data_IF_431603457728
#
_entry.id   IF_431603457728
#
_cell.length_a   1.000
_cell.length_b   1.000
_cell.length_c   1.000
_cell.angle_alpha   90.00
_cell.angle_beta   90.00
_cell.angle_gamma   90.00
#
_symmetry.space_group_name_H-M   'P 1'
#
loop_
_entity.id
_entity.type
_entity.pdbx_description
1 polymer ?
#
# COMPACT_ATOMS: atom_id res chain seq x y z
N UNK A 1 -50.76 50.57 43.95
CA UNK A 1 -51.58 50.79 42.07
C UNK A 1 -51.82 49.61 41.49
N UNK A 2 -52.43 49.12 41.26
CA UNK A 2 -53.87 48.75 40.45
C UNK A 2 -53.17 49.47 38.84
N UNK A 3 -53.52 48.64 37.88
CA UNK A 3 -54.68 48.44 37.38
C UNK A 3 -54.77 47.31 36.04
N UNK A 4 -55.25 46.16 36.11
CA UNK A 4 -55.42 45.19 35.09
C UNK A 4 -55.89 46.31 33.96
N UNK A 5 -55.54 45.31 32.81
CA UNK A 5 -56.99 45.16 31.84
C UNK A 5 -56.59 43.89 30.94
N UNK A 6 -57.36 43.22 30.52
CA UNK A 6 -57.96 42.05 29.79
C UNK A 6 -58.06 42.10 28.23
N UNK A 7 -58.25 40.98 28.07
CA UNK A 7 -58.75 41.03 26.68
C UNK A 7 -58.46 41.16 25.10
N UNK A 8 -57.80 40.26 24.27
CA UNK A 8 -59.24 39.38 23.58
C UNK A 8 -58.08 38.39 22.45
N UNK A 9 -58.74 37.34 22.11
CA UNK A 9 -58.85 36.65 21.39
C UNK A 9 -58.68 36.71 20.02
N UNK A 10 -57.45 36.12 19.30
CA UNK A 10 -58.18 35.87 17.96
C UNK A 10 -56.96 34.28 17.45
N UNK A 11 -58.08 33.42 17.47
CA UNK A 11 -57.84 31.97 17.05
C UNK A 11 -57.21 32.26 15.25
N UNK A 12 -56.02 31.84 14.78
CA UNK A 12 -56.11 31.91 13.55
C UNK A 12 -55.50 30.56 13.00
N UNK A 13 -56.39 29.34 12.84
CA UNK A 13 -55.76 28.33 12.39
C UNK A 13 -54.82 28.48 11.21
N UNK A 14 -54.05 28.32 11.10
CA UNK A 14 -52.86 28.12 10.11
C UNK A 14 -52.83 26.26 9.91
N UNK A 15 -53.69 26.26 9.15
CA UNK A 15 -53.63 24.82 8.62
C UNK A 15 -51.75 24.41 8.22
N UNK A 16 -50.61 24.40 8.58
CA UNK A 16 -49.23 23.26 8.04
C UNK A 16 -49.50 22.28 7.13
N UNK A 17 -49.44 22.55 5.60
CA UNK A 17 -49.68 20.97 5.16
C UNK A 17 -47.88 20.41 5.44
N UNK A 18 -48.58 19.15 6.08
CA UNK A 18 -46.78 18.47 6.33
C UNK A 18 -46.40 17.94 4.78
N UNK A 19 -45.57 18.10 4.28
CA UNK A 19 -45.17 17.31 3.06
C UNK A 19 -44.32 16.46 3.32
N UNK A 20 -44.46 15.25 2.68
CA UNK A 20 -43.28 14.22 3.89
C UNK A 20 -42.29 14.56 2.85
N UNK A 21 -41.14 14.59 3.39
CA UNK A 21 -39.60 15.00 3.03
C UNK A 21 -39.37 13.53 2.55
N UNK A 22 -39.62 13.04 1.53
CA UNK A 22 -38.80 11.72 1.06
C UNK A 22 -37.26 11.77 0.99
N UNK A 23 -37.04 11.41 1.88
CA UNK A 23 -35.48 11.46 2.10
C UNK A 23 -34.86 9.78 1.34
N UNK A 24 -34.23 10.57 -0.17
CA UNK A 24 -33.91 9.67 -0.85
C UNK A 24 -32.59 9.08 -0.05
N UNK A 25 -32.22 8.14 0.20
CA UNK A 25 -30.97 7.31 0.86
C UNK A 25 -30.62 6.91 -0.49
N UNK A 26 -29.77 7.62 -0.96
CA UNK A 26 -29.01 6.87 -1.73
C UNK A 26 -27.93 5.84 -1.25
N UNK A 27 -28.62 4.39 -1.14
CA UNK A 27 -27.85 3.69 -1.05
C UNK A 27 -26.57 3.34 -2.10
N UNK A 28 -25.75 4.07 -1.28
CA UNK A 28 -24.62 3.51 -2.13
C UNK A 28 -23.76 2.43 -2.55
N UNK A 29 -24.30 1.54 -2.97
CA UNK A 29 -23.92 0.00 -3.48
C UNK A 29 -22.64 0.06 -3.68
N UNK A 30 -21.57 -0.08 -2.37
CA UNK A 30 -20.23 -0.78 -2.84
C UNK A 30 -20.47 -2.15 -3.35
N UNK A 31 -20.68 -2.22 -3.98
CA UNK A 31 -20.72 -3.35 -4.74
C UNK A 31 -19.39 -3.45 -5.17
N UNK A 32 -18.67 -4.58 -4.12
CA UNK A 32 -17.48 -5.35 -3.68
C UNK A 32 -17.25 -6.27 -4.86
N UNK A 33 -17.06 -5.43 -5.90
CA UNK A 33 -16.75 -6.38 -7.24
C UNK A 33 -15.70 -6.98 -6.46
N UNK A 34 -15.16 -8.59 -6.50
CA UNK A 34 -14.68 -9.56 -6.28
C UNK A 34 -13.90 -9.14 -7.72
N UNK A 35 -12.77 -8.37 -7.79
CA UNK A 35 -12.31 -7.61 -8.92
C UNK A 35 -11.32 -9.18 -8.86
N UNK A 36 -11.12 -9.78 -10.10
CA UNK A 36 -10.13 -10.32 -10.19
C UNK A 36 -8.66 -9.79 -9.93
N UNK A 37 -7.75 -10.76 -8.85
CA UNK A 37 -6.91 -9.82 -8.11
C UNK A 37 -5.37 -8.87 -9.00
N UNK A 38 -5.85 -7.94 -9.37
CA UNK A 38 -4.53 -7.02 -9.54
C UNK A 38 -3.60 -7.17 -9.95
N UNK A 39 -2.76 -7.71 -11.26
CA UNK A 39 -1.84 -8.20 -11.67
C UNK A 39 -1.24 -7.13 -12.13
N UNK A 40 0.41 -7.35 -12.10
CA UNK A 40 1.28 -6.50 -12.82
C UNK A 40 1.08 -6.67 -14.06
N UNK A 41 1.47 -5.28 -15.04
CA UNK A 41 0.95 -4.68 -16.21
C UNK A 41 1.85 -3.88 -16.71
N UNK A 42 2.59 -4.13 -17.89
CA UNK A 42 3.56 -3.27 -18.92
C UNK A 42 2.47 -1.77 -19.06
N UNK A 43 2.96 -0.97 -19.66
CA UNK A 43 2.74 0.03 -19.95
C UNK A 43 2.11 0.27 -21.72
N UNK A 44 1.28 -0.70 -22.12
CA UNK A 44 1.15 -0.57 -23.54
C UNK A 44 2.59 -1.75 -24.19
N UNK A 45 3.18 -2.62 -23.84
CA UNK A 45 4.55 -3.04 -23.15
C UNK A 45 5.71 -2.71 -23.22
N UNK A 46 5.34 -1.42 -22.70
CA UNK A 46 6.64 -0.73 -22.32
C UNK A 46 7.01 -0.54 -20.85
N UNK A 47 8.07 -0.25 -19.97
CA UNK A 47 7.83 0.02 -18.50
C UNK A 47 7.25 1.01 -18.20
N UNK A 48 6.48 0.84 -16.69
CA UNK A 48 6.10 2.44 -16.43
C UNK A 48 7.32 3.21 -16.00
N UNK A 49 7.47 4.83 -16.01
CA UNK A 49 8.31 5.72 -16.02
C UNK A 49 8.32 6.02 -14.48
N UNK A 50 9.40 6.18 -13.85
CA UNK A 50 9.76 6.03 -12.58
C UNK A 50 10.67 7.48 -12.09
N UNK A 51 10.21 8.04 -10.99
CA UNK A 51 11.01 9.31 -10.47
C UNK A 51 11.99 8.95 -9.57
N UNK A 52 12.87 10.46 -9.37
CA UNK A 52 14.46 10.10 -8.07
C UNK A 52 13.78 9.17 -6.87
N UNK A 53 13.24 9.75 -6.26
CA UNK A 53 12.51 8.65 -5.30
C UNK A 53 12.53 7.34 -4.98
N UNK A 54 11.32 7.19 -6.42
CA UNK A 54 11.09 5.64 -6.03
C UNK A 54 12.72 4.93 -6.43
N UNK A 55 13.48 5.32 -7.53
CA UNK A 55 14.69 4.60 -7.74
C UNK A 55 15.62 4.72 -6.34
N UNK A 56 15.85 6.12 -6.02
CA UNK A 56 16.57 5.99 -4.29
C UNK A 56 16.00 5.04 -3.66
N UNK A 57 14.73 5.10 -3.33
CA UNK A 57 14.37 4.03 -2.52
C UNK A 57 14.49 2.20 -2.72
N UNK A 58 14.05 1.98 -3.99
CA UNK A 58 14.55 0.80 -4.60
C UNK A 58 15.75 0.47 -4.81
N UNK A 59 16.69 0.94 -4.47
CA UNK A 59 18.18 1.30 -4.77
C UNK A 59 18.68 0.88 -3.00
N UNK A 60 17.87 1.40 -2.17
CA UNK A 60 18.59 1.45 -0.88
C UNK A 60 17.87 0.13 -0.27
N UNK A 61 16.87 -0.61 -1.01
CA UNK A 61 16.34 -1.46 -0.10
C UNK A 61 17.31 -2.74 -0.95
N UNK A 62 17.31 -3.12 -2.24
CA UNK A 62 18.11 -3.78 -2.61
C UNK A 62 19.32 -3.91 -2.47
N UNK A 63 20.26 -2.92 -1.84
CA UNK A 63 21.30 -2.68 -1.50
C UNK A 63 20.94 -3.43 0.19
N UNK A 64 20.50 -3.13 0.51
CA UNK A 64 20.04 -3.95 2.23
C UNK A 64 20.03 -5.55 2.40
N UNK A 65 19.08 -6.04 1.31
CA UNK A 65 18.84 -7.13 0.68
C UNK A 65 20.14 -8.18 0.17
N UNK A 66 20.80 -7.19 -0.94
CA UNK A 66 21.75 -7.69 -1.56
C UNK A 66 23.38 -8.01 -0.42
N UNK A 67 22.91 -7.21 0.26
CA UNK A 67 24.31 -7.22 1.43
C UNK A 67 23.76 -8.31 2.43
N UNK A 68 23.13 -8.84 2.79
CA UNK A 68 22.44 -9.95 3.87
C UNK A 68 22.62 -11.26 3.28
N UNK A 69 22.15 -11.57 1.44
CA UNK A 69 22.08 -12.58 0.52
C UNK A 69 22.15 -13.59 0.82
N UNK A 70 24.18 -14.11 0.82
CA UNK A 70 24.35 -15.04 1.61
C UNK A 70 24.33 -15.23 2.91
N UNK A 71 23.75 -14.54 3.83
CA UNK A 71 23.82 -15.28 5.62
C UNK A 71 22.00 -15.57 5.35
N UNK A 72 21.09 -14.72 4.56
CA UNK A 72 19.96 -15.65 4.40
C UNK A 72 19.70 -16.41 3.14
N UNK A 73 20.58 -17.49 2.67
CA UNK A 73 21.05 -18.08 1.57
C UNK A 73 20.98 -19.37 2.65
N UNK A 74 22.50 -19.26 3.70
CA UNK A 74 22.66 -20.31 4.78
C UNK A 74 22.02 -20.29 5.30
N UNK A 75 20.93 -19.45 5.56
CA UNK A 75 19.94 -19.49 6.95
C UNK A 75 20.78 -19.34 8.13
N UNK A 76 21.55 -18.50 8.15
CA UNK A 76 22.55 -17.53 9.15
C UNK A 76 22.34 -16.53 9.51
N UNK A 77 21.30 -15.99 8.94
CA UNK A 77 20.83 -14.32 9.40
C UNK A 77 19.84 -14.70 11.12
N UNK A 78 20.12 -13.84 11.90
CA UNK A 78 19.51 -13.90 13.47
C UNK A 78 18.58 -13.03 13.20
N UNK A 79 17.45 -13.22 14.31
CA UNK A 79 16.14 -12.89 14.18
C UNK A 79 16.32 -11.04 13.81
N UNK A 80 17.69 -10.91 14.71
CA UNK A 80 17.50 -9.24 14.76
C UNK A 80 18.15 -8.77 13.36
N UNK A 81 18.79 -9.38 12.89
CA UNK A 81 19.24 -8.94 11.45
C UNK A 81 17.92 -9.09 10.12
N UNK A 82 17.22 -10.10 10.66
CA UNK A 82 15.77 -10.50 9.74
C UNK A 82 14.80 -8.62 10.24
N UNK A 83 14.74 -8.72 11.18
CA UNK A 83 13.93 -6.93 11.80
C UNK A 83 14.63 -5.69 11.63
N UNK A 84 16.50 -6.03 11.33
CA UNK A 84 16.63 -4.71 10.75
C UNK A 84 16.59 -4.58 9.45
N UNK A 85 16.49 -5.57 8.61
CA UNK A 85 16.15 -5.44 7.57
C UNK A 85 14.59 -5.21 6.84
N UNK A 86 13.84 -6.03 8.19
CA UNK A 86 12.20 -5.57 7.99
C UNK A 86 12.23 -3.53 8.14
N UNK A 87 13.22 -3.36 8.94
CA UNK A 87 12.93 -1.59 9.20
C UNK A 87 13.30 -1.05 8.20
N UNK A 88 14.17 -1.67 7.51
CA UNK A 88 14.94 -0.66 6.55
C UNK A 88 13.75 -0.82 5.31
N UNK A 89 12.99 -1.63 4.33
CA UNK A 89 12.29 -2.10 3.74
C UNK A 89 10.91 -0.86 4.26
N UNK A 90 10.86 -1.29 5.63
CA UNK A 90 9.31 -0.23 5.97
C UNK A 90 9.99 1.18 5.75
N UNK A 91 10.53 1.74 6.21
CA UNK A 91 11.22 3.48 5.61
C UNK A 91 11.40 3.54 4.27
N UNK A 92 11.94 2.77 3.66
CA UNK A 92 12.01 3.31 2.42
C UNK A 92 10.78 3.56 1.87
N UNK A 93 9.66 1.99 1.95
CA UNK A 93 8.24 2.56 1.18
C UNK A 93 7.63 3.61 2.22
N UNK A 94 7.66 3.97 3.32
CA UNK A 94 7.61 5.51 3.99
C UNK A 94 8.36 6.66 3.06
N UNK A 95 9.30 6.49 3.09
CA UNK A 95 10.06 7.44 1.21
C UNK A 95 9.24 7.53 0.16
N UNK A 96 9.17 6.17 -0.27
CA UNK A 96 8.12 6.18 -1.30
C UNK A 96 6.55 6.86 -1.10
N UNK A 97 6.14 6.92 -0.37
CA UNK A 97 4.80 7.21 0.01
C UNK A 97 4.82 9.03 0.40
N UNK A 98 5.83 9.29 0.70
CA UNK A 98 6.00 10.32 1.00
C UNK A 98 6.73 11.38 0.12
N UNK A 99 7.25 10.89 -0.96
CA UNK A 99 7.92 11.86 -2.02
C UNK A 99 7.62 11.56 -3.43
N UNK A 100 7.40 9.89 -3.66
CA UNK A 100 7.26 10.17 -5.12
C UNK A 100 6.04 10.36 -5.79
N UNK A 101 6.63 10.81 -6.34
CA UNK A 101 5.11 11.20 -7.90
C UNK A 101 5.16 10.58 -9.38
N UNK A 102 4.16 9.55 -9.16
CA UNK A 102 3.98 9.23 -10.64
C UNK A 102 2.94 9.14 -11.39
N UNK A 103 2.66 8.98 -12.71
CA UNK A 103 1.49 9.17 -13.34
C UNK A 103 0.64 8.16 -12.66
N UNK A 104 -0.55 8.65 -12.74
CA UNK A 104 -1.80 7.26 -11.98
C UNK A 104 -2.04 5.99 -12.08
N UNK A 105 -1.46 5.21 -13.92
CA UNK A 105 -1.71 4.52 -13.67
C UNK A 105 -0.23 3.53 -13.13
N UNK A 106 0.58 4.59 -13.29
CA UNK A 106 2.18 4.05 -12.91
C UNK A 106 1.95 3.52 -11.24
N UNK A 107 1.63 4.03 -10.76
CA UNK A 107 1.25 4.11 -9.10
C UNK A 107 0.68 3.13 -8.53
N UNK A 108 -0.86 2.96 -9.42
CA UNK A 108 -1.43 1.89 -9.44
C UNK A 108 -1.30 0.37 -9.43
N UNK A 109 -0.02 0.22 -10.37
CA UNK A 109 1.36 -1.05 -10.27
C UNK A 109 2.01 -1.29 -9.39
N UNK A 110 2.74 0.07 -9.15
CA UNK A 110 3.44 0.31 -7.98
C UNK A 110 2.61 0.07 -6.68
N UNK A 111 1.67 0.46 -6.71
CA UNK A 111 0.83 -0.40 -4.89
C UNK A 111 0.95 -1.56 -4.80
N UNK A 112 1.07 -2.73 -6.27
CA UNK A 112 0.86 -4.19 -5.72
C UNK A 112 2.43 -4.22 -5.34
N UNK A 113 3.46 -3.74 -6.23
CA UNK A 113 4.95 -4.12 -5.79
C UNK A 113 5.23 -3.35 -4.19
N UNK A 114 4.84 -2.49 -3.75
CA UNK A 114 4.50 -2.08 -2.33
C UNK A 114 4.23 -3.10 -1.27
N UNK A 115 2.77 -3.46 -1.76
CA UNK A 115 1.97 -4.69 -1.35
C UNK A 115 2.81 -5.89 -1.09
N UNK A 116 3.59 -6.32 -1.99
CA UNK A 116 4.58 -7.44 -1.41
C UNK A 116 5.79 -7.16 -0.63
N UNK A 117 6.79 -6.21 -0.74
CA UNK A 117 7.24 -5.47 0.00
C UNK A 117 6.75 -5.35 1.57
N UNK A 118 5.77 -4.87 1.88
CA UNK A 118 5.71 -4.62 2.69
C UNK A 118 5.56 -5.83 3.93
N UNK A 119 4.25 -7.00 3.22
CA UNK A 119 3.73 -7.88 3.75
C UNK A 119 5.32 -8.92 3.75
N UNK A 120 6.48 -8.97 2.83
CA UNK A 120 7.60 -9.58 2.96
C UNK A 120 8.49 -8.57 4.32
N UNK A 121 8.14 -7.49 4.64
CA UNK A 121 8.45 -6.93 5.73
C UNK A 121 8.28 -7.38 6.99
N UNK A 122 7.15 -7.47 7.14
CA UNK A 122 6.02 -8.12 7.98
C UNK A 122 6.50 -10.04 8.44
N UNK A 123 6.82 -10.42 7.85
CA UNK A 123 6.89 -11.85 7.46
C UNK A 123 8.65 -11.92 8.50
N UNK A 124 9.29 -10.77 8.15
CA UNK A 124 10.96 -10.82 8.35
C UNK A 124 10.70 -10.61 9.64
N UNK A 125 9.93 -9.29 9.87
CA UNK A 125 9.87 -8.55 11.60
C UNK A 125 8.40 -10.17 12.77
N UNK A 126 8.41 -10.99 11.98
CA UNK A 126 8.06 -12.01 12.95
C UNK A 126 6.34 -11.68 12.91
N UNK A 127 5.55 -10.42 12.29
CA UNK A 127 4.51 -10.15 12.79
C UNK A 127 3.64 -11.81 12.63
N UNK A 128 4.04 -12.31 11.00
CA UNK A 128 3.17 -13.43 10.77
C UNK A 128 4.00 -15.03 11.39
N UNK A 129 2.99 -15.23 11.99
CA UNK A 129 3.01 -16.45 13.33
C UNK A 129 3.43 -17.61 12.35
N UNK A 130 2.77 -17.70 10.41
CA UNK A 130 2.95 -19.22 9.58
C UNK A 130 3.87 -18.92 8.65
N UNK A 131 5.14 -19.34 8.68
CA UNK A 131 6.38 -19.13 7.93
C UNK A 131 7.59 -18.61 8.74
N UNK A 132 8.75 -18.68 7.64
CA UNK A 132 10.10 -18.67 8.43
C UNK A 132 10.46 -16.92 8.11
N UNK A 133 10.83 -16.52 8.80
CA UNK A 133 11.29 -14.91 8.11
C UNK A 133 12.13 -15.21 7.11
N UNK A 134 13.00 -16.10 6.77
CA UNK A 134 13.94 -16.35 5.31
C UNK A 134 12.46 -16.11 4.36
N UNK A 135 11.07 -16.89 4.12
CA UNK A 135 10.43 -16.76 3.19
C UNK A 135 9.95 -14.98 3.32
N UNK A 136 10.02 -14.19 4.04
CA UNK A 136 10.10 -12.89 3.87
C UNK A 136 11.06 -12.11 3.09
N UNK A 137 11.89 -12.52 3.34
CA UNK A 137 13.74 -12.17 2.72
C UNK A 137 13.13 -12.18 1.01
N UNK A 138 12.77 -13.87 0.68
CA UNK A 138 12.45 -14.20 -0.58
C UNK A 138 11.63 -13.52 -1.26
N UNK A 139 10.40 -12.96 -0.48
CA UNK A 139 9.41 -12.09 -1.15
C UNK A 139 9.81 -10.86 -1.70
N UNK A 140 10.84 -10.00 -0.83
CA UNK A 140 10.96 -8.82 -0.90
C UNK A 140 11.97 -9.00 -2.10
N UNK A 141 13.17 -10.14 -2.23
CA UNK A 141 13.72 -10.57 -3.31
C UNK A 141 12.62 -10.43 -4.41
N UNK A 142 11.77 -11.30 -4.54
CA UNK A 142 10.72 -11.34 -5.84
C UNK A 142 10.09 -10.10 -6.07
N UNK A 143 9.84 -9.28 -4.93
CA UNK A 143 9.30 -7.82 -5.65
C UNK A 143 10.24 -6.76 -5.93
N UNK A 144 11.70 -7.00 -5.54
CA UNK A 144 12.30 -6.23 -6.30
C UNK A 144 13.00 -6.68 -7.57
N UNK A 145 12.70 -7.91 -7.69
CA UNK A 145 12.33 -8.48 -9.00
C UNK A 145 11.86 -7.94 -10.21
N UNK A 146 10.33 -8.17 -9.51
CA UNK A 146 9.44 -7.60 -10.41
C UNK A 146 9.68 -5.91 -10.76
N UNK A 147 9.58 -5.52 -9.81
CA UNK A 147 10.03 -3.54 -9.57
C UNK A 147 11.35 -3.77 -10.73
N UNK A 148 12.24 -4.17 -11.38
CA UNK A 148 12.92 -4.53 -12.61
C UNK A 148 12.51 -4.79 -13.90
N UNK A 149 11.53 -5.61 -13.55
CA UNK A 149 11.15 -5.51 -15.12
C UNK A 149 9.52 -4.92 -15.35
N UNK A 150 8.79 -4.57 -14.30
CA UNK A 150 7.88 -3.20 -15.16
C UNK A 150 8.30 -1.99 -14.87
N UNK A 151 9.25 -1.68 -14.04
CA UNK A 151 9.65 0.05 -14.25
C UNK A 151 11.05 -0.02 -14.32
N UNK A 152 10.76 1.71 -15.17
CA UNK A 152 11.98 2.06 -16.24
C UNK A 152 13.39 2.44 -14.92
N UNK A 153 14.11 1.49 -14.58
CA UNK A 153 14.76 2.57 -13.48
C UNK A 153 16.47 1.81 -14.12
N UNK A 154 17.21 2.64 -15.01
CA UNK A 154 18.24 2.21 -16.08
C UNK A 154 19.69 2.06 -14.83
N UNK A 155 19.64 2.43 -13.77
CA UNK A 155 20.36 1.93 -12.70
C UNK A 155 20.24 0.92 -11.89
N UNK A 156 18.61 0.81 -11.69
CA UNK A 156 18.68 -1.20 -10.87
C UNK A 156 19.19 -1.92 -11.61
N UNK A 157 19.92 -2.48 -10.75
CA UNK A 157 20.35 -3.69 -11.16
C UNK A 157 19.55 -5.36 -10.72
N UNK A 158 18.99 -6.26 -10.92
CA UNK A 158 18.61 -7.54 -10.23
C UNK A 158 19.73 -8.28 -8.85
N UNK A 159 19.22 -8.56 -7.87
CA UNK A 159 19.87 -9.58 -7.41
C UNK A 159 20.03 -10.34 -7.82
N UNK A 160 21.61 -10.58 -8.40
CA UNK A 160 22.15 -11.62 -8.79
C UNK A 160 21.79 -12.96 -7.53
N UNK A 161 21.12 -13.77 -7.57
CA UNK A 161 20.52 -14.93 -6.46
C UNK A 161 21.13 -16.11 -7.45
N UNK A 162 22.09 -16.92 -6.42
CA UNK A 162 22.05 -18.12 -7.48
C UNK A 162 21.04 -19.00 -7.28
N UNK A 163 20.68 -19.28 -8.54
CA UNK A 163 19.29 -20.30 -8.39
C UNK A 163 19.21 -21.19 -7.55
N UNK A 164 18.31 -20.77 -6.64
CA UNK A 164 18.14 -22.18 -5.73
C UNK A 164 16.83 -22.91 -6.29
N UNK A 165 16.77 -22.87 -7.41
CA UNK A 165 15.67 -23.88 -8.16
C UNK A 165 16.60 -25.37 -8.28
N UNK A 166 17.08 -25.65 -6.99
CA UNK A 166 17.68 -27.35 -7.29
C UNK A 166 17.86 -27.85 -6.13
N UNK A 167 16.37 -28.04 -5.70
CA UNK A 167 16.39 -29.08 -4.77
C UNK A 167 14.74 -29.71 -5.09
#
# INVERSE_FOLDING_TARGET
MQRNMLLTAGALCLLMAATPFAAIAEAHNHAHEHGAAATLQLNAGQKWETDAALRQAMGNIRQAMAGSLHAIHENRLSSNGYTGLAKKVESEVGNIVAHCKLEPKADAQLHLIVAELLEGAGEMAGKVTTGKRQDGAVRVIGALEKYGQYFADPGFKPIEHLSLIHI
#
